data_IF_481319115846
#
_entry.id   IF_481319115846
#
_cell.length_a   1.000
_cell.length_b   1.000
_cell.length_c   1.000
_cell.angle_alpha   90.00
_cell.angle_beta   90.00
_cell.angle_gamma   90.00
#
_symmetry.space_group_name_H-M   'P 1'
#
loop_
_entity.id
_entity.type
_entity.pdbx_description
1 polymer ?
#
# COMPACT_ATOMS: atom_id res chain seq x y z
N UNK A 1 -7.21 -5.88 -26.03
CA UNK A 1 -6.04 -5.82 -25.94
C UNK A 1 -5.56 -6.88 -24.19
N UNK A 2 -4.90 -7.36 -23.96
CA UNK A 2 -4.65 -8.10 -22.75
C UNK A 2 -4.15 -6.93 -21.63
N UNK A 3 -5.29 -7.11 -20.90
CA UNK A 3 -4.97 -6.24 -19.42
C UNK A 3 -3.44 -6.53 -18.83
N UNK A 4 -2.88 -6.03 -18.45
CA UNK A 4 -1.44 -6.29 -17.60
C UNK A 4 -0.99 -5.44 -16.56
N UNK A 5 -1.31 -6.02 -14.87
CA UNK A 5 -1.04 -5.75 -13.89
C UNK A 5 0.33 -5.57 -13.56
N UNK A 6 1.05 -4.44 -12.82
CA UNK A 6 2.18 -4.80 -12.90
C UNK A 6 2.65 -4.71 -11.03
N UNK A 7 2.92 -5.34 -10.59
CA UNK A 7 3.34 -5.53 -9.20
C UNK A 7 4.76 -5.55 -8.91
N UNK A 8 5.27 -4.56 -8.13
CA UNK A 8 6.56 -4.84 -7.73
C UNK A 8 6.99 -5.93 -6.82
N UNK A 9 8.55 -6.07 -6.98
CA UNK A 9 9.21 -7.29 -6.02
C UNK A 9 10.19 -6.87 -5.77
N UNK A 10 10.87 -7.97 -5.28
CA UNK A 10 12.43 -7.54 -4.84
C UNK A 10 12.67 -6.19 -3.72
N UNK A 11 12.44 -6.45 -2.68
CA UNK A 11 12.71 -5.35 -2.09
C UNK A 11 13.96 -4.88 -1.04
N UNK A 12 14.05 -3.80 -1.10
CA UNK A 12 15.86 -3.27 -0.45
C UNK A 12 14.86 -2.31 0.85
N UNK A 13 15.57 -2.03 1.70
CA UNK A 13 15.31 -1.69 3.23
C UNK A 13 16.77 -0.49 3.30
N UNK A 14 16.33 0.21 4.11
CA UNK A 14 16.85 1.76 4.68
C UNK A 14 18.55 2.23 3.69
N UNK A 15 19.42 1.54 4.58
CA UNK A 15 21.00 1.93 3.88
C UNK A 15 21.26 1.62 2.43
N UNK A 16 20.35 0.24 2.19
CA UNK A 16 20.77 -0.34 1.10
C UNK A 16 20.19 0.04 0.19
N UNK A 17 18.69 0.36 0.52
CA UNK A 17 17.68 0.72 -0.12
C UNK A 17 18.07 2.30 -1.05
N UNK A 18 18.79 3.34 -0.38
CA UNK A 18 18.91 4.87 -0.70
C UNK A 18 20.29 4.47 -1.61
N UNK A 19 21.22 3.60 -0.86
CA UNK A 19 22.78 3.29 -2.48
C UNK A 19 22.09 2.64 -3.75
N UNK A 20 21.12 2.01 -3.51
CA UNK A 20 20.49 1.04 -4.89
C UNK A 20 20.20 2.20 -5.54
N UNK A 21 19.35 3.02 -5.07
CA UNK A 21 17.92 4.10 -5.87
C UNK A 21 19.31 5.08 -6.10
N UNK A 22 20.15 6.07 -5.68
CA UNK A 22 21.30 7.12 -6.02
C UNK A 22 21.71 5.95 -7.02
N UNK A 23 22.57 4.59 -6.95
CA UNK A 23 22.84 4.05 -8.44
C UNK A 23 22.43 3.56 -9.41
N UNK A 24 21.21 4.22 -9.56
CA UNK A 24 20.15 3.30 -10.48
C UNK A 24 19.86 2.32 -10.86
N UNK A 25 20.17 1.41 -9.65
CA UNK A 25 19.51 -0.24 -9.92
C UNK A 25 18.71 -0.36 -9.55
N UNK A 26 17.70 0.22 -8.24
CA UNK A 26 16.42 0.21 -7.74
C UNK A 26 15.47 1.64 -8.12
N UNK A 27 14.39 1.21 -7.96
CA UNK A 27 13.17 2.36 -7.60
C UNK A 27 12.54 3.01 -6.70
N UNK A 28 12.70 4.06 -5.82
CA UNK A 28 12.02 4.04 -4.60
C UNK A 28 10.59 3.60 -4.63
N UNK A 29 10.22 3.06 -3.50
CA UNK A 29 8.42 2.48 -3.28
C UNK A 29 7.81 4.47 -2.82
N UNK A 30 6.99 4.64 -3.54
CA UNK A 30 5.97 6.03 -3.44
C UNK A 30 6.91 7.38 -2.95
N UNK A 31 7.96 7.34 -3.31
CA UNK A 31 8.89 8.57 -3.15
C UNK A 31 9.74 8.05 -2.37
N UNK A 32 9.88 7.36 -1.45
CA UNK A 32 10.69 7.24 -0.16
C UNK A 32 11.74 6.25 -0.32
N UNK A 33 12.84 6.37 -0.62
CA UNK A 33 14.04 5.55 -0.96
C UNK A 33 14.69 4.97 0.05
N UNK A 34 13.93 5.33 1.41
CA UNK A 34 14.24 3.73 2.37
C UNK A 34 14.02 2.84 1.87
N UNK A 35 12.87 2.52 1.03
CA UNK A 35 12.18 1.44 0.44
C UNK A 35 12.17 1.40 -0.69
N UNK A 36 13.12 0.43 -1.76
CA UNK A 36 13.00 0.00 -3.15
C UNK A 36 12.76 -0.77 -3.47
N UNK A 37 12.78 -1.18 -4.75
CA UNK A 37 12.78 -2.58 -5.52
C UNK A 37 13.59 -2.70 -6.99
N UNK A 38 13.56 -3.75 -7.51
CA UNK A 38 14.70 -3.72 -8.60
C UNK A 38 13.76 -4.67 -10.00
N UNK A 39 13.07 -5.28 -9.36
CA UNK A 39 12.03 -6.21 -10.11
C UNK A 39 10.80 -5.95 -10.24
N UNK A 40 9.79 -6.03 -11.60
CA UNK A 40 8.27 -6.21 -11.09
C UNK A 40 8.39 -7.31 -11.72
N UNK A 41 6.69 -7.55 -11.40
CA UNK A 41 5.82 -8.90 -12.22
C UNK A 41 5.01 -8.47 -13.00
N UNK A 42 4.77 -8.60 -14.11
CA UNK A 42 3.60 -8.72 -15.38
C UNK A 42 2.70 -9.56 -15.26
N UNK A 43 1.95 -9.15 -14.64
CA UNK A 43 0.38 -10.29 -14.72
C UNK A 43 -0.27 -9.95 -15.11
N UNK A 44 -0.51 -11.04 -16.08
CA UNK A 44 -2.40 -10.95 -16.92
C UNK A 44 -2.71 -12.10 -16.74
N UNK A 45 -3.86 -12.38 -17.34
CA UNK A 45 -4.91 -13.71 -16.92
C UNK A 45 -4.48 -14.86 -17.13
N UNK A 46 -3.41 -15.08 -17.86
CA UNK A 46 -2.42 -16.61 -18.15
C UNK A 46 -1.09 -17.12 -18.31
N UNK A 47 -1.17 -15.26 -17.61
CA UNK A 47 1.02 -15.51 -17.47
C UNK A 47 1.73 -14.51 -16.50
N UNK A 48 2.65 -14.71 -15.86
CA UNK A 48 3.17 -13.87 -14.98
C UNK A 48 4.70 -14.21 -15.40
N UNK A 49 5.39 -12.88 -15.62
CA UNK A 49 6.71 -12.84 -15.76
C UNK A 49 7.54 -11.33 -14.98
N UNK A 50 8.48 -11.92 -14.14
CA UNK A 50 8.99 -10.84 -13.82
C UNK A 50 10.32 -10.20 -15.02
N UNK A 51 10.25 -9.13 -14.59
CA UNK A 51 11.71 -8.16 -15.30
C UNK A 51 12.02 -7.13 -14.33
N UNK A 52 13.70 -7.07 -14.64
CA UNK A 52 14.53 -6.50 -13.84
C UNK A 52 14.33 -5.04 -14.31
N UNK A 53 14.39 -4.13 -13.66
CA UNK A 53 14.22 -2.59 -13.92
C UNK A 53 14.77 -2.31 -15.48
N UNK A 54 15.95 -2.58 -14.92
CA UNK A 54 16.91 -2.57 -16.43
C UNK A 54 16.80 -2.98 -17.37
N UNK A 55 16.21 -3.89 -17.53
CA UNK A 55 15.17 -4.79 -18.88
C UNK A 55 14.13 -3.88 -19.29
N UNK A 56 13.57 -2.99 -18.94
CA UNK A 56 12.50 -2.59 -19.19
C UNK A 56 12.64 -2.10 -20.36
N UNK A 57 13.71 -1.67 -20.80
CA UNK A 57 13.48 -0.73 -22.58
C UNK A 57 13.68 -2.02 -23.40
N UNK A 58 13.72 -3.06 -22.85
CA UNK A 58 13.47 -4.47 -24.07
C UNK A 58 11.75 -4.76 -24.21
N UNK A 59 11.15 -4.16 -23.42
CA UNK A 59 9.56 -4.60 -23.42
C UNK A 59 8.95 -3.90 -25.21
N UNK A 60 8.04 -4.54 -25.44
CA UNK A 60 7.12 -3.70 -26.79
C UNK A 60 6.50 -2.67 -26.39
N UNK A 61 6.63 -1.65 -27.52
CA UNK A 61 5.89 -0.59 -27.17
C UNK A 61 4.75 0.08 -26.38
N UNK A 62 4.02 -1.03 -26.47
CA UNK A 62 2.64 -0.53 -25.73
C UNK A 62 2.74 -1.36 -24.34
N UNK A 63 3.12 -1.88 -24.76
CA UNK A 63 3.42 -3.05 -23.04
C UNK A 63 4.24 -1.68 -21.94
N UNK A 64 5.47 -1.34 -22.57
CA UNK A 64 6.00 -0.25 -22.00
C UNK A 64 5.21 0.95 -21.36
N UNK A 65 4.71 1.28 -22.51
CA UNK A 65 3.91 2.52 -22.29
C UNK A 65 2.88 2.52 -21.18
N UNK A 66 2.34 0.98 -21.04
CA UNK A 66 1.38 0.88 -19.86
C UNK A 66 2.63 0.54 -18.68
N UNK A 67 3.69 -0.31 -18.61
CA UNK A 67 4.70 -0.69 -17.20
C UNK A 67 4.74 0.76 -16.79
N UNK A 68 5.85 1.78 -17.56
CA UNK A 68 5.71 3.21 -17.05
C UNK A 68 4.77 4.32 -16.48
N UNK A 69 3.13 3.86 -17.12
CA UNK A 69 2.69 4.82 -16.66
C UNK A 69 2.45 4.42 -15.32
N UNK A 70 2.13 2.69 -14.97
CA UNK A 70 2.40 2.00 -13.38
C UNK A 70 3.84 2.59 -12.75
N UNK A 71 4.53 2.50 -12.93
CA UNK A 71 5.86 2.50 -12.32
C UNK A 71 6.06 3.97 -11.88
N UNK A 72 5.39 5.24 -12.58
CA UNK A 72 5.55 6.42 -12.27
C UNK A 72 4.18 6.76 -10.98
N UNK A 73 3.31 5.56 -11.29
CA UNK A 73 2.34 6.08 -9.93
C UNK A 73 2.72 4.96 -8.91
N UNK A 74 3.38 4.26 -9.15
CA UNK A 74 3.89 3.49 -7.83
C UNK A 74 5.42 4.16 -7.31
N UNK A 75 5.98 4.84 -7.85
CA UNK A 75 7.11 5.51 -7.40
C UNK A 75 6.80 6.84 -6.87
N UNK A 76 6.07 7.73 -7.34
CA UNK A 76 5.85 8.77 -7.07
C UNK A 76 5.27 9.03 -6.05
N UNK A 77 5.99 10.15 -4.50
CA UNK A 77 5.39 10.45 -3.22
C UNK A 77 3.22 11.31 -3.59
N UNK A 78 3.20 10.01 -2.69
CA UNK A 78 1.57 10.10 -2.51
C UNK A 78 1.19 11.39 -1.93
N UNK A 79 0.20 12.55 -2.24
CA UNK A 79 0.26 13.31 -1.23
C UNK A 79 -1.05 12.80 -0.05
N UNK A 80 -0.85 13.52 1.16
CA UNK A 80 -1.48 13.45 1.90
C UNK A 80 -2.95 13.59 1.84
N UNK A 81 -3.55 12.59 2.80
CA UNK A 81 -5.14 12.22 2.06
C UNK A 81 -5.55 12.57 3.54
N UNK A 82 -7.02 13.74 3.46
CA UNK A 82 -7.46 14.24 4.81
C UNK A 82 -6.17 14.36 5.61
N UNK A 83 -6.09 14.14 6.57
CA UNK A 83 -4.98 14.76 7.80
C UNK A 83 -4.06 13.82 8.04
N UNK A 84 -3.80 12.57 7.05
CA UNK A 84 -3.08 11.17 7.25
C UNK A 84 -1.65 11.87 6.49
N UNK A 85 -0.75 11.87 7.36
CA UNK A 85 0.54 11.88 7.03
C UNK A 85 1.20 11.04 6.12
N UNK A 86 1.69 10.69 4.80
CA UNK A 86 2.52 9.44 4.52
C UNK A 86 3.98 9.63 4.50
N UNK A 87 4.56 10.62 4.65
CA UNK A 87 5.57 10.98 5.03
C UNK A 87 6.32 10.09 6.81
N UNK A 88 5.05 9.92 6.91
CA UNK A 88 5.23 9.20 8.81
C UNK A 88 4.80 7.61 8.95
N UNK A 89 5.38 6.77 8.53
CA UNK A 89 4.83 5.68 8.55
C UNK A 89 5.51 4.59 9.78
N UNK A 90 4.77 4.06 10.50
CA UNK A 90 3.67 3.20 9.93
C UNK A 90 2.37 4.34 9.99
N UNK A 91 1.16 4.42 8.98
CA UNK A 91 -0.12 4.83 9.59
C UNK A 91 -0.93 3.63 10.38
N UNK A 92 -1.43 3.82 11.54
CA UNK A 92 -2.34 2.52 12.37
C UNK A 92 -3.69 3.08 12.47
N UNK A 93 -4.37 1.92 11.47
CA UNK A 93 -6.13 1.91 11.36
C UNK A 93 -6.23 0.81 12.84
N UNK A 94 -7.29 1.22 13.51
CA UNK A 94 -8.03 0.67 14.19
C UNK A 94 -9.14 0.63 13.65
N UNK A 95 -10.18 -1.11 14.20
CA UNK A 95 -10.80 -1.30 13.63
C UNK A 95 -11.97 -1.85 14.99
N UNK A 96 -13.13 -1.15 14.41
CA UNK A 96 -14.20 -0.73 15.42
C UNK A 96 -15.79 -1.57 14.76
N UNK A 97 -15.86 -2.60 15.20
CA UNK A 97 -17.13 -3.50 14.56
C UNK A 97 -18.36 -3.19 15.99
N UNK A 98 -19.22 -2.43 14.88
CA UNK A 98 -20.59 -2.09 15.59
C UNK A 98 -21.75 -3.54 15.21
N UNK A 99 -21.37 -4.23 14.74
CA UNK A 99 -21.98 -5.05 14.29
C UNK A 99 -22.63 -6.30 15.15
N UNK A 100 -24.09 -6.92 15.40
CA UNK A 100 -24.11 -7.87 16.54
C UNK A 100 -23.60 -9.13 16.60
N UNK A 101 -23.29 -9.51 15.16
CA UNK A 101 -22.19 -10.76 15.12
C UNK A 101 -20.85 -10.90 15.00
N UNK A 102 -20.23 -9.96 15.02
CA UNK A 102 -18.79 -9.66 15.12
C UNK A 102 -17.89 -11.18 15.64
N UNK A 103 -16.88 -11.33 14.90
CA UNK A 103 -16.36 -12.23 15.18
C UNK A 103 -15.69 -11.98 16.59
N UNK A 104 -15.14 -11.13 16.66
CA UNK A 104 -14.45 -10.82 17.49
C UNK A 104 -14.65 -9.94 18.86
N UNK A 105 -16.09 -9.03 18.96
CA UNK A 105 -15.99 -8.39 20.17
C UNK A 105 -18.06 -8.35 20.29
N UNK A 106 -18.91 -9.35 19.60
CA UNK A 106 -19.83 -10.01 20.48
C UNK A 106 -20.56 -8.54 20.74
N UNK A 107 -20.90 -7.53 19.54
CA UNK A 107 -21.68 -6.61 19.84
C UNK A 107 -21.07 -5.90 21.24
N UNK A 108 -20.51 -6.14 21.95
CA UNK A 108 -19.99 -5.46 23.34
C UNK A 108 -20.16 -3.90 23.11
N UNK A 109 -19.82 -3.33 22.30
CA UNK A 109 -19.98 -1.91 21.37
C UNK A 109 -20.77 -1.11 20.71
N UNK A 110 -22.23 -1.75 20.78
CA UNK A 110 -23.40 -1.51 19.88
C UNK A 110 -23.86 -0.63 21.17
N UNK A 111 -24.38 -0.80 22.04
CA UNK A 111 -25.28 -0.44 23.30
C UNK A 111 -24.29 0.63 24.14
N UNK A 112 -25.43 1.77 24.45
CA UNK A 112 -25.12 3.35 25.86
C UNK A 112 -23.58 3.98 24.99
N UNK A 113 -23.60 4.44 24.15
CA UNK A 113 -22.21 4.87 23.58
C UNK A 113 -21.23 4.13 23.56
N UNK A 114 -21.09 2.38 23.84
CA UNK A 114 -19.71 2.51 24.38
C UNK A 114 -18.89 2.18 22.92
N UNK A 115 -19.39 2.34 21.74
CA UNK A 115 -18.33 1.91 20.47
C UNK A 115 -17.93 3.90 20.15
N UNK A 116 -18.64 4.90 20.36
CA UNK A 116 -18.16 6.20 20.46
C UNK A 116 -17.07 6.54 21.87
N UNK A 117 -16.92 5.76 22.87
CA UNK A 117 -15.41 5.84 23.83
C UNK A 117 -14.61 4.66 23.37
N UNK A 118 -14.79 3.76 22.84
CA UNK A 118 -13.93 2.92 21.90
C UNK A 118 -13.38 3.02 21.08
N UNK A 119 -14.18 4.10 19.63
CA UNK A 119 -13.16 4.96 19.04
C UNK A 119 -12.36 6.00 19.62
N UNK A 120 -12.72 6.34 20.36
CA UNK A 120 -11.95 7.59 21.39
C UNK A 120 -11.25 7.32 21.77
N UNK A 121 -10.96 5.74 22.65
CA UNK A 121 -9.75 5.23 22.78
C UNK A 121 -8.66 4.38 21.69
N UNK A 122 -9.11 4.23 20.57
CA UNK A 122 -8.60 3.92 19.65
C UNK A 122 -7.50 4.79 18.96
N UNK A 123 -8.05 5.98 18.97
CA UNK A 123 -7.23 7.13 18.93
C UNK A 123 -6.01 7.48 19.95
N UNK A 124 -6.42 7.15 21.19
CA UNK A 124 -6.09 8.08 22.55
C UNK A 124 -4.77 6.76 22.21
N UNK A 125 -4.96 5.63 21.81
CA UNK A 125 -3.71 4.82 21.68
C UNK A 125 -2.98 4.22 20.69
N UNK A 126 -2.92 5.83 19.62
CA UNK A 126 -2.65 5.78 18.89
C UNK A 126 -2.59 5.44 17.39
N UNK A 127 -4.23 5.12 17.37
CA UNK A 127 -4.61 4.81 16.12
C UNK A 127 -4.74 6.07 14.82
N UNK A 128 -3.90 6.27 14.03
CA UNK A 128 -4.60 7.44 12.95
C UNK A 128 -5.55 7.61 12.66
N UNK A 129 -6.46 6.07 11.98
CA UNK A 129 -7.38 6.04 11.40
C UNK A 129 -8.49 5.13 12.35
N UNK A 130 -9.81 5.20 11.82
CA UNK A 130 -10.69 4.18 12.67
C UNK A 130 -11.63 3.95 11.79
N UNK A 131 -11.76 2.77 11.25
CA UNK A 131 -12.70 1.72 10.41
C UNK A 131 -13.56 1.85 11.43
N UNK A 132 -14.67 2.11 11.05
CA UNK A 132 -16.23 1.40 11.88
C UNK A 132 -17.00 0.97 10.87
N UNK A 133 -17.22 -0.51 11.07
CA UNK A 133 -18.17 -1.59 10.38
C UNK A 133 -19.44 -1.67 11.04
N UNK A 134 -20.85 -0.89 10.19
CA UNK A 134 -21.74 -1.01 11.13
C UNK A 134 -23.10 -2.09 10.64
N UNK A 135 -22.34 -2.69 9.51
CA UNK A 135 -23.65 -3.73 9.14
C UNK A 135 -22.17 -5.12 8.38
N UNK A 136 -22.83 -6.38 8.87
CA UNK A 136 -22.35 -7.81 8.41
C UNK A 136 -22.70 -8.34 7.45
N UNK A 137 -21.70 -8.83 6.32
CA UNK A 137 -22.59 -9.22 4.82
C UNK A 137 -22.64 -10.71 5.22
#
# INVERSE_FOLDING_TARGET
MPRYYTRVCNFYYGKISKNLVENKRSLPLNGNKDISFDTIELISRNSRKKIKINKLNNLPKLLKKQVTLNLKNITSKKKNFANLNFSKLPNIMGVLNLTPDSFSDGGKFNKNKKGIEHAKNLFKFGADIVDVGGEST
#
